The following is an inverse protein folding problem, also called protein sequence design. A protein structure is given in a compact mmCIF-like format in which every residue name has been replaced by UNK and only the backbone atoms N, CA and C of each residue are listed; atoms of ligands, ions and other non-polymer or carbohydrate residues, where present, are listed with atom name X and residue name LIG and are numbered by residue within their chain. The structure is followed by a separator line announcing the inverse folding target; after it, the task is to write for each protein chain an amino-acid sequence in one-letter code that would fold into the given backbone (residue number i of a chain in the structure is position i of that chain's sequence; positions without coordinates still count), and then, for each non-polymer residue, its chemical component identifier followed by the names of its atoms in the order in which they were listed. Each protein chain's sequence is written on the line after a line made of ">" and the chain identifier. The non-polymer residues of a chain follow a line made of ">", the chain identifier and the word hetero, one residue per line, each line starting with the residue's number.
data_IF_021281690908
#
_entry.id   IF_021281690908
#
_cell.length_a   1.000
_cell.length_b   1.000
_cell.length_c   1.000
_cell.angle_alpha   90.00
_cell.angle_beta   90.00
_cell.angle_gamma   90.00
#
_symmetry.space_group_name_H-M   'P 1'
#
loop_
_entity.id
_entity.type
_entity.pdbx_description
1 polymer ?
#
# COMPACT_ATOMS: atom_id res chain seq x y z
N UNK A 1 -9.83 -7.55 36.64
CA UNK A 1 -10.46 -7.61 35.45
C UNK A 1 -10.43 -6.51 35.16
N UNK A 2 -8.83 -5.77 34.59
CA UNK A 2 -8.59 -4.76 33.79
C UNK A 2 -9.08 -5.13 31.83
N UNK A 3 -10.15 -4.25 31.61
CA UNK A 3 -9.98 -4.10 30.08
C UNK A 3 -8.88 -2.84 29.93
N UNK A 4 -7.72 -4.00 29.10
CA UNK A 4 -6.37 -3.02 28.83
C UNK A 4 -7.20 -2.90 27.58
N UNK A 5 -7.95 -1.65 27.31
CA UNK A 5 -8.18 -1.01 26.03
C UNK A 5 -6.95 -1.11 25.19
N UNK A 6 -6.61 -2.09 24.41
CA UNK A 6 -5.61 -2.02 23.70
C UNK A 6 -5.51 -1.13 22.96
N UNK A 7 -4.53 -0.16 23.22
CA UNK A 7 -4.37 1.58 22.51
C UNK A 7 -4.17 0.73 20.68
N UNK A 8 -5.80 1.45 20.52
CA UNK A 8 -5.53 1.37 18.72
C UNK A 8 -4.89 2.09 18.03
N UNK A 9 -4.06 1.82 17.54
CA UNK A 9 -2.21 1.72 16.87
C UNK A 9 -2.82 2.61 15.46
N UNK A 10 -3.30 4.09 15.47
CA UNK A 10 -3.47 4.65 14.84
C UNK A 10 -2.52 4.77 13.81
N UNK A 11 -2.55 5.10 11.86
CA UNK A 11 -1.65 5.45 11.89
C UNK A 11 -0.75 7.12 11.84
N UNK A 12 0.00 7.56 12.18
CA UNK A 12 0.37 8.53 12.56
C UNK A 12 1.48 9.10 11.45
N UNK A 13 2.09 8.27 10.22
CA UNK A 13 2.90 8.39 8.93
C UNK A 13 3.93 9.52 9.32
N UNK A 14 3.79 10.30 7.76
CA UNK A 14 4.50 11.62 7.76
C UNK A 14 4.15 13.30 9.37
N UNK A 15 3.11 12.26 10.04
CA UNK A 15 2.50 13.16 10.89
C UNK A 15 0.85 14.54 10.28
N UNK A 16 1.21 14.52 8.76
CA UNK A 16 -0.17 14.96 8.27
C UNK A 16 -1.39 14.57 8.28
N UNK A 17 -1.62 13.32 8.27
CA UNK A 17 -2.65 12.48 8.27
C UNK A 17 -2.82 11.05 9.23
N UNK A 18 -2.35 11.82 10.89
CA UNK A 18 -2.62 11.18 11.75
C UNK A 18 -4.15 10.90 11.90
N UNK A 19 -3.99 9.51 12.24
CA UNK A 19 -5.43 8.86 12.22
C UNK A 19 -6.10 8.28 10.66
N UNK A 20 -5.26 8.84 10.03
CA UNK A 20 -6.36 8.51 8.44
C UNK A 20 -5.43 6.78 7.97
N UNK A 21 -5.94 5.81 8.61
CA UNK A 21 -5.66 4.96 9.00
C UNK A 21 -5.42 3.69 9.93
N UNK A 22 -4.61 2.53 9.84
CA UNK A 22 -4.56 1.97 11.32
C UNK A 22 -2.90 1.28 11.25
N UNK A 23 -2.95 0.44 12.03
CA UNK A 23 -1.56 -0.58 12.43
C UNK A 23 -1.04 -1.11 11.07
N UNK A 24 -1.17 -1.90 10.27
CA UNK A 24 -1.21 -2.31 9.11
C UNK A 24 -0.51 -1.20 8.43
N UNK A 25 -1.14 -0.45 8.12
CA UNK A 25 -0.87 0.93 7.18
C UNK A 25 0.41 1.70 8.25
N UNK A 26 0.48 1.34 8.93
CA UNK A 26 2.07 1.84 9.93
C UNK A 26 2.71 1.09 9.85
N UNK A 27 2.75 0.29 9.78
CA UNK A 27 3.71 -0.64 9.95
C UNK A 27 4.43 -0.99 7.83
N UNK A 28 3.38 -0.94 7.02
CA UNK A 28 4.32 -0.53 5.88
C UNK A 28 4.59 1.16 5.62
N UNK A 29 4.62 1.60 6.60
CA UNK A 29 4.82 3.32 6.61
C UNK A 29 6.19 2.94 7.30
N UNK A 30 6.65 2.35 8.51
CA UNK A 30 8.24 1.81 8.40
C UNK A 30 9.14 0.57 8.24
N UNK A 31 8.01 0.31 7.11
CA UNK A 31 9.43 -0.49 6.46
C UNK A 31 10.04 0.16 5.47
N UNK A 32 9.09 0.90 4.71
CA UNK A 32 10.13 1.55 3.89
C UNK A 32 10.16 3.31 3.84
N UNK A 33 11.14 3.92 3.48
CA UNK A 33 10.96 5.47 3.32
C UNK A 33 10.04 5.96 2.34
N UNK A 34 9.02 6.46 2.92
CA UNK A 34 7.78 6.93 1.80
C UNK A 34 8.38 8.26 1.66
N UNK A 35 7.55 8.88 0.03
CA UNK A 35 7.26 10.31 -0.09
C UNK A 35 5.93 10.53 -0.49
N UNK A 36 5.50 11.55 0.09
CA UNK A 36 4.17 12.05 -0.55
C UNK A 36 4.18 12.23 -2.27
N UNK A 37 3.61 12.24 -3.21
CA UNK A 37 3.29 12.58 -4.46
C UNK A 37 2.50 13.77 -4.53
N UNK A 38 3.69 14.67 -5.04
CA UNK A 38 2.94 16.36 -5.18
C UNK A 38 1.40 16.33 -5.53
N UNK A 39 0.66 17.46 -4.88
CA UNK A 39 -0.36 17.12 -4.82
C UNK A 39 -1.54 16.45 -5.17
N UNK A 40 -1.19 15.04 -4.21
CA UNK A 40 -1.57 14.18 -4.05
C UNK A 40 -2.21 13.59 -2.50
N UNK A 41 -2.74 13.83 -2.00
CA UNK A 41 -2.68 14.19 -0.28
C UNK A 41 -3.31 12.51 0.17
N UNK A 42 -2.56 12.66 0.86
CA UNK A 42 -2.51 11.01 1.50
C UNK A 42 -1.95 10.02 0.13
N UNK A 43 -1.55 10.35 -0.71
CA UNK A 43 -0.47 9.27 -1.61
C UNK A 43 0.73 9.20 -1.47
N UNK A 44 1.45 8.25 -1.36
CA UNK A 44 3.41 8.16 -1.26
C UNK A 44 3.32 6.96 -2.00
N UNK A 45 4.67 7.30 -2.30
CA UNK A 45 5.59 6.54 -3.13
C UNK A 45 7.02 5.76 -2.71
N UNK A 46 8.08 4.80 -2.83
CA UNK A 46 8.78 4.64 -2.13
C UNK A 46 9.77 5.86 -2.45
N UNK A 47 10.86 6.29 -1.73
CA UNK A 47 11.91 6.88 -2.06
C UNK A 47 12.94 6.01 -2.71
N UNK A 48 13.28 5.69 -3.83
CA UNK A 48 13.57 5.17 -4.78
C UNK A 48 14.50 6.18 -5.69
N UNK A 49 16.08 5.34 -5.91
CA UNK A 49 16.57 6.42 -7.08
C UNK A 49 17.26 5.60 -8.05
N UNK A 50 17.18 5.38 -9.39
CA UNK A 50 17.68 4.55 -10.69
C UNK A 50 19.09 4.26 -9.86
N UNK A 51 19.74 4.65 -9.36
CA UNK A 51 21.20 4.11 -9.09
C UNK A 51 21.18 3.68 -7.74
N UNK A 52 20.31 4.25 -6.39
CA UNK A 52 20.51 3.24 -5.30
C UNK A 52 18.78 2.82 -5.24
N UNK A 53 18.56 1.75 -6.16
CA UNK A 53 17.24 1.22 -5.66
C UNK A 53 16.41 1.15 -4.21
N UNK A 54 15.67 0.89 -4.27
CA UNK A 54 14.74 0.26 -2.70
C UNK A 54 14.82 -1.57 -3.00
N UNK A 55 15.76 -1.64 -1.64
CA UNK A 55 16.14 -3.66 -2.46
C UNK A 55 15.29 -4.56 -1.36
N UNK A 56 14.35 -5.68 -1.72
CA UNK A 56 13.98 -6.80 -0.41
C UNK A 56 14.55 -7.44 -0.79
N UNK A 57 15.26 -8.56 -0.05
CA UNK A 57 16.55 -9.29 -0.45
C UNK A 57 16.82 -9.50 -1.17
N UNK A 58 17.39 -8.72 -1.35
CA UNK A 58 18.33 -8.64 -2.90
C UNK A 58 17.86 -7.96 -4.21
N UNK A 59 16.43 -7.93 -4.17
CA UNK A 59 15.74 -7.46 -5.41
C UNK A 59 14.84 -5.93 -5.03
N UNK A 60 14.73 -5.80 -6.44
CA UNK A 60 14.42 -4.41 -6.52
C UNK A 60 13.09 -4.17 -6.35
N UNK A 61 12.73 -3.73 -4.94
CA UNK A 61 11.04 -3.49 -4.76
C UNK A 61 10.12 -3.12 -5.99
N UNK A 62 10.94 -2.83 -7.55
CA UNK A 62 9.49 -2.52 -8.50
C UNK A 62 9.57 -3.97 -9.08
N UNK A 63 10.37 -4.82 -8.50
CA UNK A 63 10.16 -6.39 -9.65
C UNK A 63 9.57 -7.21 -8.81
N UNK A 64 9.10 -6.59 -7.10
CA UNK A 64 8.30 -7.63 -6.96
C UNK A 64 7.04 -7.69 -6.60
N UNK A 65 5.74 -8.41 -6.74
CA UNK A 65 4.34 -8.58 -6.63
C UNK A 65 3.87 -7.84 -5.51
N UNK A 66 2.81 -7.02 -5.52
CA UNK A 66 2.42 -6.69 -4.75
C UNK A 66 1.63 -7.41 -2.98
N UNK A 67 1.31 -9.09 -3.50
CA UNK A 67 1.19 -9.61 -2.50
C UNK A 67 2.52 -10.01 -1.52
N UNK A 68 3.43 -10.05 -2.28
CA UNK A 68 4.52 -10.25 -1.73
C UNK A 68 5.26 -9.26 -0.94
N UNK A 69 5.29 -7.78 -1.49
CA UNK A 69 5.89 -7.20 -1.43
C UNK A 69 4.72 -6.57 0.41
N UNK A 70 3.63 -6.65 0.40
CA UNK A 70 3.18 -5.89 1.62
C UNK A 70 2.84 -7.55 2.73
N UNK A 71 3.40 -8.93 2.48
CA UNK A 71 3.83 -9.92 3.29
C UNK A 71 4.81 -9.62 3.81
N UNK A 72 5.93 -9.46 2.95
CA UNK A 72 7.49 -9.32 3.73
C UNK A 72 7.68 -7.89 4.57
N UNK A 73 6.47 -6.77 3.94
CA UNK A 73 6.33 -5.66 4.88
C UNK A 73 5.45 -5.67 6.31
N UNK A 74 4.41 -6.69 6.25
CA UNK A 74 3.70 -6.76 7.54
C UNK A 74 4.51 -8.40 8.05
N UNK A 75 5.12 -8.81 7.96
CA UNK A 75 6.47 -10.08 8.34
C UNK A 75 6.72 -9.20 9.97
N UNK A 76 5.88 -10.25 11.15
CA UNK A 76 6.51 -9.95 12.02
C UNK A 76 7.85 -10.82 12.57
N UNK A 77 8.93 -10.74 13.50
CA UNK A 77 9.84 -11.36 14.29
C UNK A 77 8.92 -12.65 15.08
N UNK A 78 7.69 -12.61 15.10
CA UNK A 78 7.18 -13.87 15.93
C UNK A 78 5.96 -14.21 14.51
N UNK A 79 6.68 -14.51 12.91
CA UNK A 79 5.96 -15.35 12.22
C UNK A 79 4.43 -15.21 11.97
N UNK A 80 3.72 -14.50 11.98
CA UNK A 80 2.21 -14.35 12.15
C UNK A 80 2.40 -13.07 11.25
N UNK A 81 1.74 -13.25 9.80
CA UNK A 81 1.49 -12.63 8.95
C UNK A 81 0.03 -12.61 8.54
N UNK A 82 -0.45 -11.15 8.73
CA UNK A 82 -1.81 -10.99 8.37
C UNK A 82 -2.38 -11.43 7.22
N UNK A 83 -3.49 -12.03 6.83
CA UNK A 83 -3.87 -12.78 5.99
C UNK A 83 -4.32 -11.50 5.51
N UNK A 84 -3.63 -11.44 3.99
CA UNK A 84 -3.88 -10.04 2.96
C UNK A 84 -5.02 -10.70 1.86
N UNK A 85 -5.73 -9.98 0.64
CA UNK A 85 -6.49 -10.21 -0.27
C UNK A 85 -5.32 -9.47 -1.24
N UNK A 86 -5.58 -9.59 -2.41
CA UNK A 86 -4.87 -8.84 -3.11
C UNK A 86 -6.38 -9.15 -4.56
N UNK A 87 -6.64 -7.73 -4.70
CA UNK A 87 -7.57 -7.56 -5.67
C UNK A 87 -6.30 -7.16 -7.25
N UNK A 88 -7.04 -7.62 -8.60
CA UNK A 88 -6.01 -7.52 -9.49
C UNK A 88 -7.22 -7.02 -10.28
N UNK A 89 -6.99 -6.00 -10.85
CA UNK A 89 -8.30 -5.20 -11.52
C UNK A 89 -7.97 -4.31 -12.50
N UNK A 90 -8.79 -3.88 -13.67
CA UNK A 90 -8.62 -3.22 -14.55
C UNK A 90 -9.35 -1.77 -14.39
N UNK A 91 -9.02 -0.57 -14.75
CA UNK A 91 -9.71 0.04 -14.63
C UNK A 91 -10.10 1.25 -16.19
N UNK A 92 -11.38 1.82 -16.42
CA UNK A 92 -11.33 2.24 -17.49
C UNK A 92 -10.88 3.94 -17.78
N UNK A 93 -9.83 4.17 -16.46
CA UNK A 93 -9.45 5.49 -16.59
C UNK A 93 -7.64 5.14 -16.43
N UNK A 94 -7.35 3.74 -16.61
CA UNK A 94 -5.92 3.69 -16.85
C UNK A 94 -5.63 2.84 -17.21
N UNK A 95 -4.68 2.60 -18.22
CA UNK A 95 -4.42 1.51 -19.41
C UNK A 95 -3.62 0.50 -18.30
N UNK A 96 -2.62 0.74 -17.13
CA UNK A 96 -1.86 -0.54 -16.64
C UNK A 96 -2.40 -1.43 -15.34
N UNK A 97 -2.84 -2.15 -15.36
CA UNK A 97 -3.53 -3.05 -14.22
C UNK A 97 -2.81 -2.73 -13.15
N UNK A 98 -3.82 -2.82 -12.20
CA UNK A 98 -3.70 -2.36 -10.67
C UNK A 98 -4.09 -3.29 -10.09
N UNK A 99 -3.38 -3.61 -9.29
CA UNK A 99 -3.73 -4.61 -7.54
C UNK A 99 -3.75 -3.86 -6.76
N UNK A 100 -4.47 -4.10 -5.47
CA UNK A 100 -5.18 -3.61 -4.35
C UNK A 100 -5.13 -4.35 -3.51
N UNK A 101 -4.83 -4.33 -2.29
CA UNK A 101 -4.46 -4.27 -1.10
C UNK A 101 -5.12 -3.61 -0.19
N UNK A 102 -6.42 -3.67 0.19
CA UNK A 102 -7.27 -2.96 1.48
C UNK A 102 -7.43 -3.58 2.57
N UNK A 103 -6.47 -2.51 3.40
CA UNK A 103 -6.91 -3.02 5.15
C UNK A 103 -8.47 -1.97 5.65
N UNK A 104 -8.31 -2.95 6.94
CA UNK A 104 -9.29 -2.78 7.40
C UNK A 104 -11.10 -2.78 6.67
N UNK A 105 -11.84 -2.23 7.48
CA UNK A 105 -13.23 -3.03 6.99
C UNK A 105 -13.83 -1.64 6.69
N UNK A 106 -14.07 -1.96 4.81
CA UNK A 106 -14.39 -0.70 3.88
C UNK A 106 -13.35 0.09 3.34
N UNK A 107 -11.79 -0.23 3.84
CA UNK A 107 -10.59 0.72 3.87
C UNK A 107 -10.66 1.86 4.81
N UNK A 108 -11.04 1.49 5.52
CA UNK A 108 -11.02 2.51 6.82
C UNK A 108 -9.50 2.63 7.47
N UNK A 109 -8.63 1.48 7.02
CA UNK A 109 -7.51 1.10 7.48
C UNK A 109 -6.24 1.36 6.11
N UNK A 110 -6.63 2.01 5.01
CA UNK A 110 -6.19 2.48 3.88
C UNK A 110 -5.79 1.58 3.28
N UNK A 111 -4.76 1.45 2.17
CA UNK A 111 -3.93 0.23 1.69
C UNK A 111 -3.08 0.39 0.62
N UNK A 112 -2.67 -0.64 0.00
CA UNK A 112 -1.77 -0.38 -1.37
C UNK A 112 -2.52 -0.46 -2.36
N UNK A 113 -1.71 0.55 -3.49
CA UNK A 113 -2.25 0.53 -4.55
C UNK A 113 -0.99 0.03 -5.98
N UNK A 114 -0.94 -0.44 -6.43
CA UNK A 114 0.25 -1.02 -7.09
C UNK A 114 -0.20 -1.09 -8.91
N UNK A 115 0.88 -0.29 -9.51
CA UNK A 115 0.38 -0.44 -11.20
C UNK A 115 1.52 -1.36 -11.79
N UNK A 116 1.01 -2.00 -12.24
CA UNK A 116 1.80 -3.53 -13.22
C UNK A 116 2.36 -2.91 -14.76
N UNK A 117 2.70 -2.03 -14.92
CA UNK A 117 3.67 -1.88 -15.86
C UNK A 117 4.51 -3.10 -16.96
N UNK A 118 3.96 -3.00 -17.83
CA UNK A 118 4.97 -4.20 -19.20
C UNK A 118 5.42 -2.98 -19.80
N UNK A 119 7.46 -3.82 -19.39
CA UNK A 119 8.26 -3.28 -19.92
C UNK A 119 8.61 -4.05 -21.27
N UNK A 120 9.45 -3.47 -22.88
CA UNK A 120 9.51 -3.51 -23.70
C UNK A 120 10.11 -4.90 -24.07
N UNK A 121 10.70 -5.64 -22.42
CA UNK A 121 11.41 -6.88 -23.26
C UNK A 121 10.30 -8.24 -21.81
N UNK A 122 9.20 -7.63 -21.72
CA UNK A 122 7.96 -8.57 -20.96
C UNK A 122 8.29 -8.71 -19.59
N UNK A 123 9.13 -8.47 -18.86
CA UNK A 123 9.30 -8.12 -17.58
C UNK A 123 8.25 -6.95 -16.63
N UNK A 124 7.20 -7.63 -15.80
CA UNK A 124 6.34 -6.93 -15.18
C UNK A 124 7.46 -5.55 -14.30
N UNK A 125 7.07 -4.63 -13.89
CA UNK A 125 7.22 -3.77 -13.24
C UNK A 125 6.52 -3.04 -12.58
N UNK A 126 6.45 -3.12 -11.04
CA UNK A 126 5.60 -2.87 -10.31
C UNK A 126 5.52 -1.80 -9.33
N UNK A 127 4.87 -0.59 -9.59
CA UNK A 127 4.54 0.95 -8.93
C UNK A 127 3.59 0.72 -7.34
N UNK A 128 4.22 0.69 -6.52
CA UNK A 128 3.15 0.55 -5.53
C UNK A 128 3.32 1.53 -4.59
N UNK A 129 2.15 1.98 -4.23
CA UNK A 129 1.79 3.34 -3.63
C UNK A 129 1.22 2.87 -2.51
N UNK A 130 1.34 3.29 -1.34
CA UNK A 130 1.08 3.56 -0.03
C UNK A 130 -0.32 5.01 -0.07
N UNK A 131 -1.23 4.45 0.41
CA UNK A 131 -2.69 5.35 0.67
C UNK A 131 -3.42 5.27 1.84
N UNK A 132 -3.77 6.47 2.72
CA UNK A 132 -4.37 6.47 3.64
C UNK A 132 -5.54 6.08 3.65
N UNK A 133 -6.54 6.29 4.52
CA UNK A 133 -7.87 5.72 4.05
C UNK A 133 -8.33 6.91 3.30
N UNK A 134 -8.32 7.80 3.46
CA UNK A 134 -9.41 8.54 2.41
C UNK A 134 -8.43 9.33 1.13
N UNK A 135 -6.88 8.83 1.62
CA UNK A 135 -6.23 9.14 0.03
C UNK A 135 -6.58 7.88 -1.21
N UNK A 136 -7.14 6.39 -0.08
CA UNK A 136 -7.27 5.32 -1.29
C UNK A 136 -8.45 5.28 -1.92
N UNK A 137 -9.34 5.90 -0.95
CA UNK A 137 -11.22 6.00 -1.62
C UNK A 137 -11.03 7.31 -2.81
N UNK A 138 -10.41 8.38 -2.70
CA UNK A 138 -9.96 8.93 -3.63
C UNK A 138 -9.79 8.86 -4.94
N UNK A 139 -8.45 7.88 -4.33
CA UNK A 139 -8.12 7.33 -5.91
C UNK A 139 -8.87 6.30 -6.45
N UNK A 140 -9.18 5.32 -5.85
CA UNK A 140 -9.56 4.20 -6.11
C UNK A 140 -11.31 4.64 -6.60
N UNK A 141 -11.81 5.74 -6.42
CA UNK A 141 -13.39 6.73 -7.42
C UNK A 141 -12.45 7.55 -8.25
N UNK A 142 -11.26 7.89 -8.46
CA UNK A 142 -10.96 8.79 -9.61
C UNK A 142 -10.80 7.32 -10.31
N UNK A 143 -10.31 6.04 -10.01
CA UNK A 143 -10.15 4.77 -11.14
C UNK A 143 -11.35 4.02 -11.23
N UNK A 144 -12.34 4.57 -10.82
CA UNK A 144 -14.03 4.03 -11.31
C UNK A 144 -13.88 2.56 -10.75
N UNK A 145 -12.80 2.06 -9.59
CA UNK A 145 -12.93 0.97 -8.80
C UNK A 145 -12.89 0.91 -7.55
N UNK A 146 -13.53 1.60 -7.13
CA UNK A 146 -13.93 1.58 -5.53
C UNK A 146 -15.05 0.50 -5.17
N UNK A 147 -15.53 -0.30 -5.83
CA UNK A 147 -16.23 -1.11 -5.43
C UNK A 147 -15.51 -2.42 -4.61
N UNK A 148 -14.32 -2.27 -4.55
CA UNK A 148 -13.05 -2.67 -4.32
C UNK A 148 -13.58 -2.64 -2.79
N UNK A 149 -13.49 -1.77 -1.71
CA UNK A 149 -13.53 -1.33 -0.69
C UNK A 149 -15.06 -2.21 -0.02
N UNK A 150 -16.24 -2.86 -0.85
CA UNK A 150 -17.47 -3.21 -0.64
C UNK A 150 -17.60 -4.29 -0.22
N UNK A 151 -15.95 -5.30 -0.77
CA UNK A 151 -15.43 -6.21 -0.40
C UNK A 151 -15.14 -7.23 0.92
#
# INVERSE_FOLDING_TARGET
>A
MGDEAAEVVTFVGDGNYVGDGGELLQRLWEFATWKMIRNCPGRYIIKHKKKNPFLIDGLPVTSIDTGDFVRRALATTEGEVPTIVVHDLESPRCVDRAKVVVFGAEGCGGGVITYCKQEQDGEAIYVHTLNTASGLRRKLGGLQIDYVLKL
#
